data_IF_432750247229
#
_entry.id   IF_432750247229
#
_cell.length_a   1.000
_cell.length_b   1.000
_cell.length_c   1.000
_cell.angle_alpha   90.00
_cell.angle_beta   90.00
_cell.angle_gamma   90.00
#
_symmetry.space_group_name_H-M   'P 1'
#
loop_
_entity.id
_entity.type
_entity.pdbx_description
1 polymer ?
#
# COMPACT_ATOMS: atom_id res chain seq x y z
N UNK A 1 7.76 11.98 1.49
CA UNK A 1 7.02 10.22 2.12
C UNK A 1 7.15 9.38 0.69
N UNK A 2 7.09 7.81 1.57
CA UNK A 2 6.71 7.28 0.50
C UNK A 2 5.55 6.89 0.19
N UNK A 3 5.12 6.80 -1.08
CA UNK A 3 4.04 6.49 -1.62
C UNK A 3 4.12 4.73 -2.07
N UNK A 4 3.26 4.08 -1.25
CA UNK A 4 3.11 2.82 -1.09
C UNK A 4 3.07 1.84 -2.73
N UNK A 5 3.69 0.94 -3.12
CA UNK A 5 3.15 0.66 -4.44
C UNK A 5 1.46 -0.16 -4.24
N UNK A 6 0.99 0.24 -5.77
CA UNK A 6 -0.41 -0.40 -5.68
C UNK A 6 -0.98 0.67 -5.01
N UNK A 7 -0.73 1.79 -4.60
CA UNK A 7 -1.90 3.01 -4.07
C UNK A 7 -2.20 4.28 -4.81
N UNK A 8 -3.17 4.67 -4.41
CA UNK A 8 -3.49 5.60 -5.01
C UNK A 8 -2.97 7.06 -4.17
N UNK A 9 -2.83 8.12 -4.84
CA UNK A 9 -1.92 9.23 -4.42
C UNK A 9 -2.47 10.68 -4.27
N UNK A 10 -3.20 11.51 -3.43
CA UNK A 10 -3.26 12.86 -3.69
C UNK A 10 -2.76 13.91 -2.86
N UNK A 11 -2.16 14.66 -3.67
CA UNK A 11 -1.94 16.03 -2.70
C UNK A 11 -2.41 17.07 -2.55
N UNK A 12 -3.39 17.86 -1.74
CA UNK A 12 -3.90 18.82 -1.65
C UNK A 12 -3.18 19.89 -0.54
N UNK A 13 -3.83 21.45 -1.26
CA UNK A 13 -3.32 22.16 -0.79
C UNK A 13 -4.27 23.37 -0.99
N UNK A 14 -4.37 24.48 0.30
CA UNK A 14 -5.12 26.19 0.14
C UNK A 14 -4.02 26.72 -0.65
N UNK A 15 -4.44 27.69 -1.56
CA UNK A 15 -3.49 28.82 -2.25
C UNK A 15 -4.24 29.78 -2.11
N UNK A 16 -3.59 30.96 -1.71
CA UNK A 16 -4.04 32.62 -2.01
C UNK A 16 -3.20 33.12 -2.46
N UNK A 17 -3.30 33.60 -3.67
CA UNK A 17 -2.28 34.31 -4.44
C UNK A 17 -2.65 36.25 -4.47
N UNK A 18 -1.76 37.03 -3.98
CA UNK A 18 -2.18 38.71 -3.90
C UNK A 18 -1.07 38.81 -4.63
N UNK A 19 -1.20 40.18 -5.71
CA UNK A 19 -0.30 40.92 -6.42
C UNK A 19 -0.04 42.09 -6.48
N UNK A 20 0.88 42.96 -6.42
CA UNK A 20 0.88 44.41 -6.34
C UNK A 20 1.06 44.42 -8.33
N UNK A 21 1.39 43.80 -9.14
CA UNK A 21 1.27 43.68 -10.72
C UNK A 21 -0.30 43.88 -11.38
N UNK A 22 0.44 44.60 -12.20
CA UNK A 22 -0.98 45.37 -13.38
C UNK A 22 -1.25 44.49 -13.96
N UNK A 23 -0.47 43.31 -14.96
CA UNK A 23 -0.59 43.02 -15.86
C UNK A 23 -1.44 41.93 -16.14
N UNK A 24 -2.48 41.53 -16.96
CA UNK A 24 -3.15 40.54 -16.83
C UNK A 24 -2.51 39.60 -18.18
N UNK A 25 -1.53 39.34 -18.71
CA UNK A 25 -0.98 38.43 -19.61
C UNK A 25 0.24 38.40 -19.21
N UNK A 26 1.33 38.82 -18.49
CA UNK A 26 2.79 38.80 -18.31
C UNK A 26 2.86 37.69 -16.78
N UNK A 27 3.57 36.54 -16.67
CA UNK A 27 3.43 35.73 -15.51
C UNK A 27 4.76 36.17 -15.05
N UNK A 28 4.81 37.55 -14.36
CA UNK A 28 6.44 37.91 -13.87
C UNK A 28 6.53 37.31 -12.54
N UNK A 29 6.05 36.75 -11.71
CA UNK A 29 6.21 36.15 -10.15
C UNK A 29 5.47 34.67 -10.33
N UNK A 30 6.23 33.66 -9.87
CA UNK A 30 5.72 32.23 -10.09
C UNK A 30 5.63 31.68 -8.98
N UNK A 31 4.82 30.53 -8.84
CA UNK A 31 5.18 30.04 -7.73
C UNK A 31 5.13 28.32 -8.32
N UNK A 32 6.35 27.71 -8.48
CA UNK A 32 6.35 26.10 -9.17
C UNK A 32 6.02 24.79 -7.69
N UNK A 33 5.16 24.04 -8.35
CA UNK A 33 4.78 23.14 -7.13
C UNK A 33 5.23 21.36 -8.24
N UNK A 34 6.20 21.22 -7.56
CA UNK A 34 7.20 20.29 -8.12
C UNK A 34 7.73 18.58 -7.17
N UNK A 35 7.21 17.26 -7.47
CA UNK A 35 7.81 16.55 -6.82
C UNK A 35 9.60 16.44 -7.42
N UNK A 36 10.20 15.89 -6.44
CA UNK A 36 11.76 15.82 -6.04
C UNK A 36 11.62 14.22 -5.74
N UNK A 37 12.93 13.77 -6.24
CA UNK A 37 13.22 12.41 -5.26
C UNK A 37 13.86 13.01 -4.15
N UNK A 38 14.48 11.80 -3.46
CA UNK A 38 15.45 11.99 -2.20
C UNK A 38 16.80 12.44 -2.79
N UNK A 39 17.74 12.36 -3.65
CA UNK A 39 18.62 12.77 -4.07
C UNK A 39 18.17 14.81 -4.20
N UNK A 40 17.45 15.13 -4.58
CA UNK A 40 16.56 16.75 -5.02
C UNK A 40 16.39 17.09 -6.70
N UNK A 41 16.58 15.37 -7.13
CA UNK A 41 16.10 15.37 -8.68
C UNK A 41 14.62 15.81 -8.88
N UNK A 42 14.55 16.83 -9.79
CA UNK A 42 12.88 16.79 -10.17
C UNK A 42 12.75 15.38 -10.75
N UNK A 43 11.36 14.84 -10.46
CA UNK A 43 10.52 13.97 -11.04
C UNK A 43 9.43 14.31 -12.06
N UNK A 44 9.01 15.43 -11.39
CA UNK A 44 7.55 15.77 -12.03
C UNK A 44 7.30 17.21 -11.74
N UNK A 45 6.71 18.18 -12.78
CA UNK A 45 5.96 19.39 -12.59
C UNK A 45 4.64 19.28 -11.83
N UNK A 46 3.62 19.37 -10.72
CA UNK A 46 2.82 18.68 -10.28
C UNK A 46 2.05 20.36 -10.92
N UNK A 47 2.27 21.85 -10.45
CA UNK A 47 1.21 22.73 -10.97
C UNK A 47 2.37 24.17 -11.31
N UNK A 48 1.91 25.10 -11.71
CA UNK A 48 2.48 26.14 -11.99
C UNK A 48 1.39 27.27 -11.18
N UNK A 49 1.76 28.48 -10.74
CA UNK A 49 1.06 29.68 -10.66
C UNK A 49 2.07 30.87 -11.19
N UNK A 50 0.94 31.73 -10.40
CA UNK A 50 1.76 33.26 -10.86
C UNK A 50 1.00 34.57 -10.14
N UNK A 51 0.99 35.74 -10.56
CA UNK A 51 0.82 36.43 -10.40
C UNK A 51 -0.56 37.04 -11.06
N UNK A 52 -1.16 36.05 -12.15
CA UNK A 52 -2.00 36.25 -12.75
C UNK A 52 -3.12 35.19 -12.16
N UNK A 53 -2.23 34.54 -11.23
CA UNK A 53 -3.55 33.68 -10.25
C UNK A 53 -4.59 34.38 -9.72
N UNK A 54 -4.00 35.48 -9.12
CA UNK A 54 -4.50 36.92 -7.97
C UNK A 54 -6.01 36.52 -8.44
N UNK A 55 -6.77 36.76 -7.24
CA UNK A 55 -8.50 36.69 -8.03
C UNK A 55 -8.86 37.55 -6.71
N UNK A 56 -9.97 38.16 -7.08
CA UNK A 56 -11.08 39.23 -6.60
C UNK A 56 -11.19 38.80 -4.96
N UNK A 57 -11.00 39.49 -4.04
CA UNK A 57 -11.61 38.87 -3.09
C UNK A 57 -10.41 38.40 -1.73
N UNK A 58 -9.16 38.17 -2.64
CA UNK A 58 -7.78 37.50 -1.57
C UNK A 58 -8.17 36.42 -0.83
N UNK A 59 -8.86 35.47 -1.48
CA UNK A 59 -9.20 34.42 -0.67
C UNK A 59 -8.40 32.95 -1.35
N UNK A 60 -8.35 31.84 0.25
CA UNK A 60 -8.11 30.70 -0.29
C UNK A 60 -8.58 30.52 -0.91
N UNK A 61 -7.98 29.04 -1.94
CA UNK A 61 -8.78 28.04 -3.17
C UNK A 61 -8.13 27.01 -2.88
N UNK A 62 -8.65 25.71 -2.47
CA UNK A 62 -7.94 24.18 -2.59
C UNK A 62 -7.67 23.69 -3.82
N UNK A 63 -6.44 23.48 -4.00
CA UNK A 63 -6.28 22.70 -4.95
C UNK A 63 -5.73 21.02 -4.87
N UNK A 64 -6.30 20.13 -5.83
CA UNK A 64 -6.02 18.74 -5.63
C UNK A 64 -5.87 18.38 -6.53
N UNK A 65 -4.63 17.16 -6.73
CA UNK A 65 -3.37 16.58 -7.79
C UNK A 65 -3.38 15.48 -7.12
N UNK A 66 -3.75 14.29 -8.46
CA UNK A 66 -3.54 12.80 -8.56
C UNK A 66 -2.16 12.71 -8.43
N UNK A 67 -1.27 11.78 -7.82
CA UNK A 67 0.00 11.66 -7.82
C UNK A 67 0.16 9.74 -7.73
N UNK A 68 -1.16 9.21 -7.93
CA UNK A 68 -1.12 8.02 -8.23
C UNK A 68 0.24 7.17 -8.87
N UNK A 69 0.72 7.97 -10.17
CA UNK A 69 1.40 7.45 -11.11
C UNK A 69 2.67 7.57 -10.26
N UNK A 70 3.13 8.03 -8.91
CA UNK A 70 4.36 8.04 -7.92
C UNK A 70 3.84 6.70 -7.23
N UNK A 71 3.21 6.19 -7.44
CA UNK A 71 2.92 4.57 -6.53
C UNK A 71 4.02 3.63 -6.59
N UNK A 72 4.73 3.16 -5.43
CA UNK A 72 6.24 2.58 -5.18
C UNK A 72 7.38 4.26 -5.20
N UNK A 73 7.03 5.40 -5.05
CA UNK A 73 8.33 6.31 -4.74
C UNK A 73 8.57 6.70 -4.27
N UNK A 74 9.23 6.86 -3.09
CA UNK A 74 9.58 8.17 -2.44
C UNK A 74 9.72 9.36 -2.91
N UNK A 75 8.51 10.32 -2.58
CA UNK A 75 8.87 11.62 -3.33
C UNK A 75 8.85 12.56 -2.12
N UNK A 76 8.79 13.96 -2.86
CA UNK A 76 8.57 15.02 -1.88
C UNK A 76 8.37 16.54 -2.49
N UNK A 77 7.40 16.79 -1.87
CA UNK A 77 6.84 17.97 -2.47
C UNK A 77 7.83 19.51 -2.49
N UNK A 78 8.23 19.16 -3.24
CA UNK A 78 8.41 20.94 -3.10
C UNK A 78 8.30 22.66 -3.71
N UNK A 79 7.73 23.45 -3.08
CA UNK A 79 7.36 24.74 -3.14
C UNK A 79 8.52 25.29 -3.46
N UNK A 80 8.16 25.94 -4.50
CA UNK A 80 9.41 27.39 -5.29
C UNK A 80 8.93 28.51 -5.45
N UNK A 81 9.19 29.94 -5.04
CA UNK A 81 8.31 31.11 -5.40
C UNK A 81 9.89 31.92 -6.25
N UNK A 82 9.53 32.52 -7.09
CA UNK A 82 10.04 33.64 -7.86
C UNK A 82 9.82 34.65 -7.83
N UNK A 83 9.98 35.61 -7.44
CA UNK A 83 9.83 37.08 -7.40
C UNK A 83 10.26 38.18 -8.26
N UNK A 84 10.21 38.88 -9.65
CA UNK A 84 11.12 39.40 -10.02
C UNK A 84 11.53 40.60 -9.40
N UNK A 85 12.09 41.90 -9.83
CA UNK A 85 12.65 43.14 -9.31
C UNK A 85 11.59 44.35 -8.65
N UNK A 86 10.40 43.47 -9.27
CA UNK A 86 9.25 44.81 -9.26
C UNK A 86 8.04 44.39 -8.60
N UNK A 87 7.57 44.81 -7.92
CA UNK A 87 6.00 44.56 -7.54
C UNK A 87 5.87 43.27 -7.10
N UNK A 88 5.80 43.10 -5.66
CA UNK A 88 5.82 41.72 -4.88
C UNK A 88 4.29 40.95 -5.51
N UNK A 89 4.66 39.85 -5.63
CA UNK A 89 3.38 38.80 -5.73
C UNK A 89 3.82 37.82 -4.24
N UNK A 90 2.65 37.89 -2.95
CA UNK A 90 2.72 37.20 -2.47
C UNK A 90 1.83 35.71 -2.96
N UNK A 91 2.74 34.31 -2.43
CA UNK A 91 1.81 33.18 -2.32
C UNK A 91 1.41 32.13 -1.27
N UNK A 92 0.84 32.23 -0.39
CA UNK A 92 0.10 31.71 0.80
C UNK A 92 -0.89 30.42 0.50
N UNK A 93 0.20 29.55 1.18
CA UNK A 93 0.24 28.33 1.20
C UNK A 93 -0.56 27.78 2.77
N UNK A 94 -1.35 26.60 2.18
CA UNK A 94 -2.18 26.38 3.63
C UNK A 94 -2.62 25.40 3.69
N UNK A 95 -2.73 24.59 5.20
CA UNK A 95 -3.35 22.81 4.87
C UNK A 95 -2.53 22.02 3.76
N UNK A 96 -1.35 21.96 3.62
CA UNK A 96 -0.56 21.16 2.83
C UNK A 96 -0.66 19.36 2.88
N UNK A 97 -1.29 18.50 2.32
CA UNK A 97 -1.82 17.52 2.63
C UNK A 97 -0.98 16.94 1.43
N UNK A 98 0.09 15.54 1.89
CA UNK A 98 -0.23 14.71 0.53
C UNK A 98 -0.51 13.44 1.78
N UNK A 99 -1.70 12.88 0.98
CA UNK A 99 -2.14 11.31 1.49
C UNK A 99 -2.23 10.22 0.43
N UNK A 100 -1.78 8.86 0.37
CA UNK A 100 -1.70 8.07 0.12
C UNK A 100 -3.06 7.04 0.35
N UNK A 101 -4.01 6.63 -0.12
CA UNK A 101 -4.83 5.21 0.39
C UNK A 101 -4.58 4.46 -0.40
N UNK A 102 -4.05 3.10 0.12
CA UNK A 102 -3.50 1.87 -0.56
C UNK A 102 -4.96 1.34 -1.58
N UNK A 103 -4.97 1.83 -2.75
CA UNK A 103 -5.22 0.89 -3.32
C UNK A 103 -4.85 -0.62 -3.52
N UNK A 104 -4.90 -0.88 -1.99
CA UNK A 104 -4.25 -2.34 -1.83
C UNK A 104 -5.28 -3.79 -2.65
N UNK A 105 -4.74 -4.05 -3.79
CA UNK A 105 -5.35 -5.22 -4.11
C UNK A 105 -6.67 -5.94 -2.62
N UNK A 106 -7.77 -5.79 -3.11
CA UNK A 106 -8.48 -5.81 -2.18
C UNK A 106 -8.04 -6.23 -0.97
N UNK A 107 -8.09 -6.24 0.26
CA UNK A 107 -8.07 -6.56 1.73
C UNK A 107 -8.69 -8.48 1.51
N UNK A 108 -8.31 -9.32 2.24
CA UNK A 108 -8.73 -10.16 2.22
C UNK A 108 -10.05 -10.30 2.65
N UNK A 109 -10.98 -11.32 1.61
CA UNK A 109 -11.92 -11.03 1.82
C UNK A 109 -12.34 -12.74 2.46
N UNK A 110 -13.06 -12.99 3.39
CA UNK A 110 -12.63 -14.61 3.78
C UNK A 110 -13.67 -15.27 2.90
N UNK A 111 -13.77 -16.74 2.57
CA UNK A 111 -14.66 -17.67 2.10
C UNK A 111 -14.35 -18.92 2.43
N UNK A 112 -14.80 -19.65 1.21
CA UNK A 112 -14.62 -21.29 1.74
C UNK A 112 -13.40 -22.26 1.65
N UNK A 113 -12.31 -21.56 0.85
CA UNK A 113 -11.18 -21.56 0.68
C UNK A 113 -10.12 -20.15 0.67
N UNK A 114 -10.59 -19.50 1.52
CA UNK A 114 -9.83 -18.66 1.70
C UNK A 114 -9.62 -17.97 3.39
N UNK A 115 -8.58 -18.18 4.06
CA UNK A 115 -8.39 -17.85 5.35
C UNK A 115 -7.53 -16.46 5.46
N UNK A 116 -8.69 -15.46 5.98
CA UNK A 116 -8.13 -13.99 6.17
C UNK A 116 -7.45 -13.52 7.34
N UNK A 117 -6.23 -13.64 7.81
CA UNK A 117 -5.32 -13.26 8.63
C UNK A 117 -5.00 -11.56 8.90
N UNK A 118 -4.77 -11.35 10.32
CA UNK A 118 -4.42 -9.80 10.81
C UNK A 118 -5.11 -8.55 9.96
N UNK A 119 -6.17 -8.62 10.83
CA UNK A 119 -7.11 -7.59 9.91
C UNK A 119 -7.20 -7.29 8.25
N UNK A 120 -7.48 -8.56 8.22
CA UNK A 120 -7.68 -9.33 6.48
C UNK A 120 -6.42 -8.76 5.50
N UNK A 121 -5.83 -8.33 6.14
CA UNK A 121 -4.16 -8.36 5.46
C UNK A 121 -3.63 -9.39 4.50
N UNK A 122 -3.54 -10.22 5.57
CA UNK A 122 -2.85 -11.87 4.93
C UNK A 122 -3.98 -12.99 4.11
N UNK A 123 -3.96 -12.94 3.08
CA UNK A 123 -4.73 -14.24 2.47
C UNK A 123 -4.08 -15.00 2.46
N UNK A 124 -4.84 -16.71 2.77
CA UNK A 124 -4.03 -17.95 3.62
C UNK A 124 -5.07 -18.65 2.47
N UNK A 125 -3.75 -19.66 1.57
CA UNK A 125 -4.94 -20.70 1.07
C UNK A 125 -4.60 -21.61 1.11
N UNK A 126 -4.96 -23.34 1.34
CA UNK A 126 -3.85 -24.09 0.86
C UNK A 126 -4.98 -25.54 0.04
N UNK A 127 -4.04 -26.08 -1.06
CA UNK A 127 -4.72 -26.87 -2.26
C UNK A 127 -4.05 -28.40 -1.87
N UNK A 128 -4.48 -29.32 -2.05
CA UNK A 128 -4.55 -30.54 -1.83
C UNK A 128 -4.11 -31.82 -3.31
N UNK A 129 -3.22 -32.35 -2.89
CA UNK A 129 -3.27 -33.54 -4.10
C UNK A 129 -3.65 -34.86 -2.70
N UNK A 130 -4.39 -35.85 -3.41
CA UNK A 130 -4.55 -37.42 -2.34
C UNK A 130 -3.99 -38.27 -3.19
N UNK A 131 -3.53 -39.18 -3.04
CA UNK A 131 -3.02 -40.62 -3.73
C UNK A 131 -3.89 -41.54 -4.15
N UNK A 132 -4.73 -41.10 -4.59
CA UNK A 132 -6.10 -41.42 -5.68
C UNK A 132 -5.31 -40.23 -6.42
N UNK A 133 -5.27 -39.21 -6.82
CA UNK A 133 -5.12 -38.37 -7.98
C UNK A 133 -6.02 -37.33 -7.68
N UNK A 134 -6.74 -37.53 -6.80
CA UNK A 134 -8.35 -36.38 -6.68
C UNK A 134 -6.99 -34.99 -6.17
N UNK A 135 -7.80 -33.89 -6.46
CA UNK A 135 -7.15 -32.25 -6.31
C UNK A 135 -8.10 -31.38 -5.76
N UNK A 136 -8.04 -30.37 -4.85
CA UNK A 136 -8.57 -29.86 -4.05
C UNK A 136 -8.31 -28.83 -3.81
N UNK A 137 -9.06 -27.75 -3.05
CA UNK A 137 -8.73 -26.39 -2.23
C UNK A 137 -9.51 -27.20 -0.64
N UNK A 138 -8.26 -27.13 -0.21
CA UNK A 138 -8.83 -27.02 1.37
C UNK A 138 -9.79 -25.50 1.71
N UNK A 139 -10.66 -26.12 3.31
CA UNK A 139 -11.73 -25.56 3.38
C UNK A 139 -11.00 -24.88 4.71
N UNK A 140 -10.81 -23.37 4.56
CA UNK A 140 -10.42 -22.71 5.62
C UNK A 140 -11.63 -22.48 6.34
N UNK A 141 -11.21 -22.15 8.10
CA UNK A 141 -12.05 -21.75 8.94
C UNK A 141 -11.30 -21.12 10.20
N UNK A 142 -11.24 -19.94 10.26
CA UNK A 142 -10.90 -18.78 11.40
C UNK A 142 -11.13 -19.68 13.00
N UNK A 143 -9.96 -19.37 13.53
CA UNK A 143 -9.89 -19.69 14.86
C UNK A 143 -10.11 -18.24 15.42
N UNK A 144 -8.97 -17.44 15.59
CA UNK A 144 -8.94 -16.26 16.07
C UNK A 144 -8.67 -14.67 14.39
N UNK A 145 -8.78 -13.69 15.12
CA UNK A 145 -8.08 -12.70 14.07
C UNK A 145 -6.96 -13.02 12.95
N UNK A 146 -5.78 -14.02 14.04
CA UNK A 146 -4.76 -14.19 14.04
C UNK A 146 -4.22 -15.61 13.34
N UNK A 147 -5.01 -16.96 13.70
CA UNK A 147 -5.13 -17.79 13.55
C UNK A 147 -6.23 -18.65 12.61
N UNK A 148 -5.78 -19.72 11.83
CA UNK A 148 -6.70 -20.77 11.67
C UNK A 148 -6.41 -21.72 11.20
N UNK A 149 -7.19 -22.37 10.23
CA UNK A 149 -7.04 -23.89 10.07
C UNK A 149 -7.49 -24.22 8.90
N UNK A 150 -7.09 -25.39 8.00
CA UNK A 150 -7.81 -26.04 6.97
C UNK A 150 -8.14 -27.39 7.44
N UNK A 151 -9.01 -27.68 6.56
CA UNK A 151 -9.06 -28.84 6.30
C UNK A 151 -9.70 -29.79 4.97
N UNK A 152 -9.71 -30.84 4.50
CA UNK A 152 -9.80 -30.85 2.92
C UNK A 152 -10.56 -31.89 3.04
N UNK A 153 -11.03 -32.59 3.45
CA UNK A 153 -12.16 -33.83 3.29
C UNK A 153 -13.03 -34.08 4.02
N UNK A 154 -13.05 -33.17 5.37
CA UNK A 154 -14.02 -33.69 6.17
C UNK A 154 -13.87 -32.78 7.50
N UNK A 155 -14.47 -32.28 7.48
CA UNK A 155 -14.57 -31.01 9.04
C UNK A 155 -13.96 -31.38 10.06
N UNK A 156 -13.97 -32.56 10.44
CA UNK A 156 -13.78 -32.90 11.39
C UNK A 156 -12.45 -33.41 11.81
N UNK A 157 -11.68 -33.62 10.55
CA UNK A 157 -10.28 -34.10 10.32
C UNK A 157 -9.44 -32.67 9.57
N UNK A 158 -8.99 -31.82 10.71
CA UNK A 158 -7.92 -30.68 10.69
C UNK A 158 -6.68 -31.40 9.84
N UNK A 159 -6.09 -30.29 9.01
CA UNK A 159 -5.00 -31.21 8.23
C UNK A 159 -4.05 -29.73 8.20
N UNK A 160 -3.83 -28.67 8.28
CA UNK A 160 -3.45 -27.57 8.77
C UNK A 160 -3.98 -26.70 9.48
N UNK A 161 -2.67 -25.86 10.46
CA UNK A 161 -3.02 -24.88 11.22
C UNK A 161 -2.05 -23.84 10.71
N UNK A 162 -2.44 -22.35 10.72
CA UNK A 162 -1.30 -21.48 10.77
C UNK A 162 -2.04 -20.35 11.57
N UNK A 163 -0.89 -19.41 12.13
CA UNK A 163 -0.79 -18.34 12.71
C UNK A 163 0.10 -17.71 12.00
N UNK A 164 -0.49 -15.75 12.27
CA UNK A 164 0.57 -14.90 11.85
C UNK A 164 0.56 -13.57 13.06
N UNK A 165 1.78 -13.54 12.85
CA UNK A 165 1.87 -12.95 14.36
C UNK A 165 3.10 -11.34 13.96
N UNK A 166 2.32 -10.05 14.05
CA UNK A 166 3.49 -8.88 13.96
C UNK A 166 4.33 -9.07 14.88
N UNK A 167 5.64 -8.94 14.48
CA UNK A 167 7.33 -9.23 14.88
C UNK A 167 7.78 -8.10 14.84
N UNK A 168 7.21 -6.80 14.25
CA UNK A 168 7.75 -5.42 13.86
C UNK A 168 8.09 -4.60 15.24
N UNK A 169 8.26 -5.14 16.00
CA UNK A 169 8.75 -4.48 17.45
C UNK A 169 9.65 -5.25 18.27
N UNK A 170 10.40 -6.41 17.28
CA UNK A 170 11.72 -7.23 17.54
C UNK A 170 11.87 -8.15 16.54
N UNK A 171 11.75 -7.42 15.39
CA UNK A 171 12.04 -8.78 14.07
C UNK A 171 11.62 -7.60 13.03
N UNK A 172 12.27 -8.13 11.59
CA UNK A 172 12.32 -6.83 10.35
C UNK A 172 10.89 -7.52 9.61
N UNK A 173 10.24 -8.29 10.43
CA UNK A 173 8.89 -8.65 9.07
C UNK A 173 7.25 -9.30 10.14
N UNK A 174 6.64 -9.68 9.47
CA UNK A 174 5.39 -10.53 10.07
C UNK A 174 5.77 -12.21 10.13
N UNK A 175 5.66 -12.44 11.39
CA UNK A 175 6.33 -14.46 11.97
C UNK A 175 4.97 -15.09 11.54
N UNK A 176 4.90 -15.81 9.84
CA UNK A 176 4.19 -17.22 9.78
C UNK A 176 4.77 -18.42 10.63
N UNK A 177 3.72 -18.89 11.29
CA UNK A 177 3.96 -20.25 11.43
C UNK A 177 2.90 -21.26 11.71
N UNK A 178 2.87 -22.00 10.56
CA UNK A 178 2.18 -22.95 10.44
C UNK A 178 2.63 -24.70 10.57
N UNK A 179 1.59 -25.51 10.60
CA UNK A 179 1.96 -26.56 11.00
C UNK A 179 1.05 -27.68 10.08
N UNK A 180 1.14 -28.95 9.65
CA UNK A 180 0.35 -30.19 8.76
C UNK A 180 0.29 -31.41 9.75
N UNK A 181 -0.87 -31.98 9.78
CA UNK A 181 -1.37 -33.47 10.40
C UNK A 181 -1.29 -34.17 8.72
N UNK A 182 -0.58 -33.99 8.08
CA UNK A 182 -1.61 -34.56 6.85
C UNK A 182 0.07 -35.17 5.89
N UNK A 183 -0.35 -36.11 5.53
CA UNK A 183 0.88 -36.69 4.41
C UNK A 183 0.34 -36.49 3.05
N UNK A 184 -0.92 -36.02 2.48
CA UNK A 184 -1.15 -35.53 1.00
C UNK A 184 -0.39 -34.52 0.75
N UNK A 185 -0.46 -34.52 -0.89
CA UNK A 185 0.47 -33.70 -1.49
C UNK A 185 -0.35 -31.57 -0.81
N UNK A 186 0.00 -30.86 -0.46
CA UNK A 186 0.24 -29.84 -0.19
C UNK A 186 0.76 -28.71 -0.65
N UNK A 187 -0.15 -27.87 -1.09
CA UNK A 187 0.66 -26.10 -1.45
C UNK A 187 -0.48 -25.27 -0.59
N UNK A 188 0.31 -24.72 0.30
CA UNK A 188 0.11 -23.78 1.36
C UNK A 188 0.65 -22.24 0.47
N UNK A 189 0.02 -21.11 0.75
CA UNK A 189 0.39 -19.97 0.23
C UNK A 189 -0.27 -19.13 1.00
N UNK A 190 0.63 -17.92 1.36
CA UNK A 190 -0.03 -17.12 1.99
C UNK A 190 0.48 -15.50 0.88
N UNK A 191 -0.38 -14.96 0.96
CA UNK A 191 -0.51 -13.42 0.25
C UNK A 191 -0.42 -12.44 1.04
N UNK A 192 0.59 -11.13 1.22
CA UNK A 192 -0.08 -10.12 1.66
C UNK A 192 -0.35 -8.94 0.65
N UNK A 193 -1.89 -9.03 0.93
CA UNK A 193 -2.82 -8.25 0.27
C UNK A 193 -2.34 -6.45 0.02
N UNK A 194 -1.53 -6.28 1.24
CA UNK A 194 -0.82 -4.84 0.92
C UNK A 194 -0.50 -4.20 -0.04
N UNK A 195 0.90 -5.49 -0.56
CA UNK A 195 1.70 -5.26 -1.60
C UNK A 195 1.46 -6.50 -2.63
N UNK A 196 1.18 -7.29 -2.50
CA UNK A 196 0.72 -8.10 -3.66
C UNK A 196 1.92 -9.44 -3.58
N UNK A 197 2.51 -9.74 -2.52
CA UNK A 197 3.90 -9.91 -2.26
C UNK A 197 3.48 -11.97 -1.80
N UNK A 198 4.09 -12.57 -1.80
CA UNK A 198 3.85 -14.21 -1.71
C UNK A 198 4.74 -15.06 -0.98
N UNK A 199 4.29 -15.64 -0.46
CA UNK A 199 5.53 -17.11 0.05
C UNK A 199 4.41 -18.02 -0.15
N UNK A 200 4.85 -19.60 -0.85
CA UNK A 200 4.41 -20.55 -1.13
C UNK A 200 5.28 -21.71 -0.63
N UNK A 201 4.38 -22.11 -0.20
CA UNK A 201 5.49 -23.63 0.38
C UNK A 201 5.00 -25.26 -0.07
N UNK A 202 5.40 -25.66 -1.14
CA UNK A 202 4.95 -27.62 -1.30
C UNK A 202 5.15 -28.26 -0.37
N UNK A 203 4.08 -29.46 -0.06
CA UNK A 203 5.17 -30.59 0.56
C UNK A 203 4.45 -31.74 -0.12
N UNK A 204 5.47 -32.55 -0.64
CA UNK A 204 5.20 -33.89 -1.72
C UNK A 204 4.31 -34.81 -0.90
N UNK A 205 3.36 -35.49 -2.28
CA UNK A 205 2.63 -36.93 -1.49
C UNK A 205 3.79 -37.71 -0.69
N UNK A 206 3.10 -38.21 0.07
CA UNK A 206 3.93 -39.04 1.18
C UNK A 206 5.09 -39.07 2.02
N UNK A 207 5.14 -37.39 2.15
CA UNK A 207 6.07 -36.88 2.73
C UNK A 207 5.21 -36.45 4.25
N UNK A 208 6.01 -36.42 5.47
CA UNK A 208 5.40 -35.47 6.61
C UNK A 208 5.70 -33.70 6.16
N UNK A 209 4.80 -33.03 6.60
CA UNK A 209 4.19 -31.54 6.57
C UNK A 209 5.82 -31.13 7.41
N UNK A 210 6.21 -30.03 7.01
CA UNK A 210 7.71 -29.74 7.83
C UNK A 210 7.30 -28.33 8.46
N UNK A 211 7.27 -27.95 9.61
CA UNK A 211 6.92 -27.03 10.67
C UNK A 211 7.48 -25.61 9.94
N UNK A 212 6.56 -24.57 9.71
CA UNK A 212 6.91 -23.71 8.73
C UNK A 212 7.18 -22.35 10.05
N UNK A 213 8.18 -21.38 10.74
CA UNK A 213 8.65 -20.78 11.23
C UNK A 213 9.47 -19.68 10.64
N UNK A 214 9.53 -18.77 9.79
CA UNK A 214 9.83 -17.42 9.00
C UNK A 214 9.40 -16.29 9.47
N UNK A 215 9.78 -15.67 8.82
CA UNK A 215 9.35 -14.23 9.00
C UNK A 215 9.40 -13.64 7.14
N UNK A 216 8.44 -14.13 6.43
CA UNK A 216 8.63 -14.03 5.54
C UNK A 216 8.20 -12.19 4.61
N UNK A 217 7.43 -12.08 5.42
CA UNK A 217 6.58 -10.20 4.91
C UNK A 217 7.56 -9.45 5.73
N UNK A 218 7.60 -8.33 5.05
CA UNK A 218 8.08 -7.13 5.83
C UNK A 218 7.17 -6.45 6.43
N UNK A 219 7.97 -5.60 7.64
CA UNK A 219 7.19 -4.48 8.19
C UNK A 219 6.25 -3.09 7.34
N UNK A 220 5.30 -2.66 7.93
CA UNK A 220 4.64 -1.72 7.19
C UNK A 220 5.61 -0.32 6.28
#
# INVERSE_FOLDING_TARGET
MTIPSGSTATLSFWLKVGTFETTSVSKYDTLDVTLTDTSGSTLATVAKFSNLDAKSGYTFFQHTYDLSSFAGRTVRVHFASYNDFSRETLFLLDDVSLTSASSGGGGCTPGTSTLCLFQNRFKVQADYRDYGGNAGAGKAQALTADSGYFWFFDAANVELVVKMVNSCSYSTGFSLYASGLTDVETTFKVTDTKNGTYKEFKKPLGQKFTTISEAPFSCP
#
